data_IF_957076830643
#
_entry.id   IF_957076830643
#
_cell.length_a   1.000
_cell.length_b   1.000
_cell.length_c   1.000
_cell.angle_alpha   90.00
_cell.angle_beta   90.00
_cell.angle_gamma   90.00
#
_symmetry.space_group_name_H-M   'P 1'
#
loop_
_entity.id
_entity.type
_entity.pdbx_description
1 polymer ?
#
# COMPACT_ATOMS: atom_id res chain seq x y z
N UNK A 1 -32.49 -6.16 9.99
CA UNK A 1 -30.97 -5.00 9.73
C UNK A 1 -30.75 -4.39 8.66
N UNK A 2 -30.76 -3.15 9.22
CA UNK A 2 -30.37 -2.09 8.69
C UNK A 2 -28.99 -1.84 8.71
N UNK A 3 -28.62 -1.79 7.00
CA UNK A 3 -27.03 -1.66 6.79
C UNK A 3 -26.97 -0.32 6.65
N UNK A 4 -26.15 0.21 7.66
CA UNK A 4 -25.44 1.06 8.24
C UNK A 4 -25.09 2.14 6.84
N UNK A 5 -26.14 3.24 6.83
CA UNK A 5 -25.10 3.99 5.83
C UNK A 5 -23.60 4.47 5.56
N UNK A 6 -23.08 3.85 4.55
CA UNK A 6 -21.88 4.41 3.94
C UNK A 6 -21.90 5.81 4.19
N UNK A 7 -20.92 6.34 4.53
CA UNK A 7 -20.29 7.86 5.45
C UNK A 7 -20.16 8.93 3.60
N UNK A 8 -20.41 9.65 3.63
CA UNK A 8 -20.29 10.57 2.16
C UNK A 8 -18.79 10.99 2.17
N UNK A 9 -18.37 11.06 0.93
CA UNK A 9 -16.64 10.71 0.52
C UNK A 9 -16.14 12.48 1.24
N UNK A 10 -17.20 13.18 1.27
CA UNK A 10 -17.15 14.94 1.39
C UNK A 10 -17.27 14.95 3.12
N UNK A 11 -17.56 14.29 3.82
CA UNK A 11 -18.06 14.23 5.28
C UNK A 11 -17.13 13.64 5.95
N UNK A 12 -16.36 12.51 5.42
CA UNK A 12 -15.39 12.11 5.75
C UNK A 12 -13.84 12.73 5.63
N UNK A 13 -13.71 13.59 4.40
CA UNK A 13 -12.90 14.81 4.48
C UNK A 13 -13.06 16.27 5.90
N UNK A 14 -14.75 15.80 6.01
CA UNK A 14 -14.68 16.97 7.35
C UNK A 14 -14.13 16.55 8.73
N UNK A 15 -14.57 15.28 8.68
CA UNK A 15 -13.78 14.58 10.39
C UNK A 15 -12.09 14.40 10.10
N UNK A 16 -11.65 14.10 9.42
CA UNK A 16 -9.97 13.82 9.34
C UNK A 16 -9.27 15.09 9.13
N UNK A 17 -10.34 16.31 8.95
CA UNK A 17 -10.09 17.73 8.89
C UNK A 17 -9.77 17.92 10.85
N UNK A 18 -11.47 17.99 11.28
CA UNK A 18 -11.49 18.57 12.67
C UNK A 18 -10.48 17.87 13.66
N UNK A 19 -10.08 16.32 13.26
CA UNK A 19 -9.44 15.57 14.09
C UNK A 19 -8.24 16.34 14.03
N UNK A 20 -7.23 16.37 12.67
CA UNK A 20 -6.23 17.38 12.14
C UNK A 20 -6.16 18.59 13.03
N UNK A 21 -7.02 19.45 13.62
CA UNK A 21 -7.14 19.84 13.98
C UNK A 21 -6.90 20.55 15.37
N UNK A 22 -7.62 19.53 16.21
CA UNK A 22 -7.64 19.16 17.39
C UNK A 22 -6.40 18.32 17.97
N UNK A 23 -5.74 17.49 17.24
CA UNK A 23 -4.48 17.04 17.10
C UNK A 23 -3.43 18.15 17.38
N UNK A 24 -3.45 19.11 16.17
CA UNK A 24 -2.72 20.45 16.08
C UNK A 24 -2.53 21.54 17.58
N UNK A 25 -4.03 20.80 18.45
CA UNK A 25 -4.09 21.65 19.73
C UNK A 25 -3.50 20.96 20.91
N UNK A 26 -2.78 19.18 20.22
CA UNK A 26 -1.83 18.54 21.49
C UNK A 26 -3.69 17.21 22.15
N UNK A 27 -4.78 17.60 21.62
CA UNK A 27 -5.59 16.52 21.51
C UNK A 27 -4.85 14.76 21.42
N UNK A 28 -4.78 14.25 22.04
CA UNK A 28 -4.31 12.82 22.01
C UNK A 28 -5.48 11.75 22.04
N UNK A 29 -6.64 12.22 21.90
CA UNK A 29 -7.94 11.65 22.29
C UNK A 29 -8.31 11.36 20.34
N UNK A 30 -8.15 12.28 20.01
CA UNK A 30 -8.33 13.20 18.86
C UNK A 30 -7.42 12.28 17.36
N UNK A 31 -5.88 12.11 18.41
CA UNK A 31 -4.89 11.09 17.77
C UNK A 31 -5.36 9.56 17.58
N UNK A 32 -6.02 9.53 18.91
CA UNK A 32 -5.96 7.93 18.84
C UNK A 32 -7.81 7.37 17.93
N UNK A 33 -8.41 8.40 17.68
CA UNK A 33 -9.36 8.23 17.03
C UNK A 33 -8.92 8.06 15.18
N UNK A 34 -8.46 9.39 14.92
CA UNK A 34 -7.30 9.16 13.77
C UNK A 34 -6.73 7.51 13.52
N UNK A 35 -6.08 7.79 14.34
CA UNK A 35 -5.20 6.06 14.08
C UNK A 35 -6.16 4.77 13.43
N UNK A 36 -7.20 5.32 14.72
CA UNK A 36 -8.32 3.83 14.45
C UNK A 36 -8.82 3.75 13.13
N UNK A 37 -9.15 4.70 12.71
CA UNK A 37 -9.59 5.02 11.21
C UNK A 37 -8.91 5.05 10.27
N UNK A 38 -7.76 4.97 10.33
CA UNK A 38 -6.77 4.54 9.17
C UNK A 38 -5.69 3.30 9.53
N UNK A 39 -5.20 3.01 9.94
CA UNK A 39 -4.08 2.30 10.75
C UNK A 39 -4.20 1.01 9.80
N UNK A 40 -5.08 0.11 9.45
CA UNK A 40 -5.69 -0.81 8.51
C UNK A 40 -5.25 -0.90 7.47
N UNK A 41 -5.82 0.38 6.99
CA UNK A 41 -5.33 0.85 5.25
C UNK A 41 -4.06 0.99 5.03
N UNK A 42 -3.23 1.94 5.92
CA UNK A 42 -1.87 1.97 6.16
C UNK A 42 -1.33 1.06 6.13
N UNK A 43 -1.25 -0.31 7.02
CA UNK A 43 -0.90 -0.92 7.50
C UNK A 43 -0.72 -2.19 6.18
N UNK A 44 -2.01 -2.39 5.35
CA UNK A 44 -2.72 -3.02 4.38
C UNK A 44 -1.88 -2.53 2.84
N UNK A 45 -1.61 -0.85 3.20
CA UNK A 45 -0.79 -0.47 2.25
C UNK A 45 0.82 -0.83 2.31
N UNK A 46 1.61 -1.07 2.87
CA UNK A 46 2.97 -1.24 3.27
C UNK A 46 3.31 -2.41 3.02
N UNK A 47 1.96 -3.30 3.79
CA UNK A 47 2.32 -4.74 3.30
C UNK A 47 2.51 -5.12 2.17
N UNK A 48 1.32 -4.86 1.14
CA UNK A 48 1.13 -5.00 0.08
C UNK A 48 2.56 -4.07 -0.76
N UNK A 49 3.85 -3.00 -0.37
CA UNK A 49 4.41 -2.49 -0.88
C UNK A 49 5.83 -3.53 -0.46
N UNK A 50 6.04 -4.01 0.79
CA UNK A 50 7.39 -4.50 1.31
C UNK A 50 7.13 -5.98 1.54
N UNK A 51 6.02 -6.57 1.61
CA UNK A 51 5.68 -8.02 2.03
C UNK A 51 5.93 -8.78 3.15
N UNK A 52 6.36 -7.78 3.91
CA UNK A 52 6.65 -8.00 5.85
C UNK A 52 5.76 -7.53 6.80
N UNK A 53 5.12 -8.49 7.24
CA UNK A 53 4.07 -7.68 8.24
C UNK A 53 4.41 -6.94 9.77
N UNK A 54 5.58 -7.21 10.08
CA UNK A 54 6.18 -6.61 11.32
C UNK A 54 6.99 -5.00 11.30
N UNK A 55 7.26 -5.16 9.77
CA UNK A 55 8.28 -3.80 9.52
C UNK A 55 6.67 -3.36 8.81
N UNK A 56 5.81 -3.79 8.40
CA UNK A 56 4.12 -3.01 8.12
C UNK A 56 4.02 -1.70 9.33
N UNK A 57 4.01 -2.17 10.53
CA UNK A 57 3.44 -2.16 11.68
C UNK A 57 4.60 -1.17 11.65
N UNK A 58 5.98 -1.25 11.69
CA UNK A 58 6.61 -0.43 11.95
C UNK A 58 6.66 0.73 11.11
N UNK A 59 6.39 0.48 9.84
CA UNK A 59 6.36 1.87 8.85
C UNK A 59 4.61 2.61 9.02
N UNK A 60 4.03 1.77 9.64
CA UNK A 60 3.01 2.50 9.90
C UNK A 60 2.76 3.11 11.10
N UNK A 61 3.40 2.87 12.36
CA UNK A 61 3.54 3.93 13.10
C UNK A 61 4.36 4.77 12.90
N UNK A 62 5.62 4.83 12.22
CA UNK A 62 6.55 5.95 11.47
C UNK A 62 5.36 6.78 10.74
N UNK A 63 4.51 6.41 10.14
CA UNK A 63 3.55 7.56 9.38
C UNK A 63 2.88 8.34 10.46
N UNK A 64 2.32 7.79 11.49
CA UNK A 64 1.71 8.15 12.48
C UNK A 64 2.15 8.95 13.14
N UNK A 65 3.44 8.77 13.80
CA UNK A 65 4.27 9.80 14.27
C UNK A 65 4.63 11.11 13.78
N UNK A 66 4.85 11.05 12.37
CA UNK A 66 5.04 12.19 11.45
C UNK A 66 3.21 12.84 11.35
N UNK A 67 2.04 12.20 11.16
CA UNK A 67 1.05 13.33 11.20
C UNK A 67 1.35 13.73 12.31
N UNK A 68 1.26 13.32 13.82
CA UNK A 68 1.27 13.88 15.34
C UNK A 68 2.49 15.21 15.08
N UNK A 69 3.84 14.68 14.26
CA UNK A 69 4.58 15.91 14.73
C UNK A 69 4.56 17.23 13.64
N UNK A 70 3.30 16.91 12.36
CA UNK A 70 3.59 17.76 11.82
C UNK A 70 1.94 18.90 11.99
N UNK A 71 1.06 17.94 12.87
CA UNK A 71 -0.18 18.28 12.91
C UNK A 71 -0.65 20.14 13.20
N UNK A 72 0.11 20.34 13.89
CA UNK A 72 0.24 22.00 13.83
C UNK A 72 0.61 23.04 12.84
N UNK A 73 1.17 22.11 12.32
CA UNK A 73 1.80 23.01 10.37
C UNK A 73 0.43 22.66 9.33
N UNK A 74 -0.55 21.16 9.73
CA UNK A 74 -1.10 20.87 8.43
C UNK A 74 -2.10 22.18 8.07
N UNK A 75 -2.25 22.23 6.81
CA UNK A 75 -2.98 22.99 5.95
C UNK A 75 -3.95 21.85 5.00
N UNK A 76 -5.19 22.30 5.20
CA UNK A 76 -6.78 21.02 4.17
C UNK A 76 -6.54 21.87 2.49
N UNK A 77 -5.20 21.75 1.69
CA UNK A 77 -5.32 21.93 0.40
C UNK A 77 -5.23 21.09 -0.06
N UNK A 78 -5.73 19.78 0.28
CA UNK A 78 -5.96 18.44 -0.36
C UNK A 78 -6.92 17.62 0.89
N UNK A 79 -7.63 16.55 0.33
CA UNK A 79 -8.00 15.35 1.15
C UNK A 79 -7.06 14.99 2.09
N UNK A 80 -7.63 14.54 3.43
CA UNK A 80 -6.13 14.11 4.53
C UNK A 80 -5.85 12.71 3.68
N UNK A 81 -6.37 11.93 3.22
CA UNK A 81 -6.04 10.80 2.61
C UNK A 81 -4.94 11.11 1.72
N UNK A 82 -4.86 12.01 0.91
CA UNK A 82 -3.56 12.36 0.33
C UNK A 82 -2.96 12.93 0.90
N UNK A 83 -2.76 13.51 1.51
CA UNK A 83 -1.45 13.96 2.54
C UNK A 83 -1.26 12.44 3.42
N UNK A 84 -2.00 11.75 3.94
CA UNK A 84 -1.19 10.16 4.27
C UNK A 84 -0.55 9.15 3.88
N UNK A 85 -1.09 9.57 2.71
CA UNK A 85 -0.59 8.59 1.48
C UNK A 85 0.83 8.91 1.07
N UNK A 86 0.81 10.16 0.91
CA UNK A 86 1.90 11.25 0.75
C UNK A 86 3.15 10.89 1.64
N UNK A 87 2.91 10.65 2.82
CA UNK A 87 3.63 10.35 3.80
C UNK A 87 3.87 8.76 3.61
N UNK A 88 3.29 7.72 3.45
CA UNK A 88 2.73 6.72 3.73
C UNK A 88 4.20 6.31 2.20
N UNK A 89 4.13 6.96 1.24
CA UNK A 89 4.90 6.76 0.06
C UNK A 89 6.52 6.66 -0.01
N UNK A 90 6.41 8.19 0.75
CA UNK A 90 7.77 8.20 1.32
C UNK A 90 8.29 7.60 1.76
N UNK A 91 7.97 6.50 3.14
CA UNK A 91 8.48 5.95 3.91
C UNK A 91 8.74 4.54 3.42
N UNK A 92 7.81 4.14 2.66
CA UNK A 92 7.90 2.87 1.65
C UNK A 92 9.00 3.02 0.60
N UNK A 93 9.06 4.13 -0.52
CA UNK A 93 9.68 3.79 -1.27
C UNK A 93 11.68 4.24 -0.77
N UNK A 94 11.67 4.83 0.76
CA UNK A 94 12.88 5.30 1.17
C UNK A 94 13.41 3.46 1.40
N UNK A 95 12.55 2.96 2.21
CA UNK A 95 12.38 1.38 2.97
C UNK A 95 13.09 0.38 1.80
N UNK A 96 12.31 0.54 0.71
CA UNK A 96 12.75 -0.17 -0.48
C UNK A 96 14.10 0.27 -1.08
N UNK A 97 14.51 1.52 -0.97
CA UNK A 97 15.69 1.66 -1.66
C UNK A 97 16.92 1.46 -0.45
N UNK A 98 16.57 1.08 0.70
CA UNK A 98 17.46 0.87 2.08
C UNK A 98 17.87 -0.55 2.39
N UNK A 99 16.79 -1.40 1.70
CA UNK A 99 16.98 -2.74 1.28
C UNK A 99 17.63 -3.61 0.26
N UNK A 100 17.44 -2.75 -1.43
CA UNK A 100 17.82 -2.36 -2.52
C UNK A 100 19.77 -2.33 -1.95
N UNK A 101 20.32 -1.84 -1.49
CA UNK A 101 21.18 -1.21 -0.96
C UNK A 101 21.75 -2.12 -0.32
N UNK A 102 21.29 -2.46 0.94
CA UNK A 102 21.74 -3.81 1.84
C UNK A 102 22.03 -5.04 0.48
N UNK A 103 21.39 -5.27 -0.19
CA UNK A 103 21.22 -6.66 -1.17
C UNK A 103 22.23 -6.46 -1.90
N UNK A 104 22.84 -5.17 -2.67
CA UNK A 104 24.21 -5.16 -3.02
C UNK A 104 25.64 -5.28 -2.07
N UNK A 105 25.04 -4.75 -0.90
CA UNK A 105 26.28 -4.77 0.32
C UNK A 105 26.33 -6.10 0.70
N UNK A 106 25.32 -6.77 0.71
CA UNK A 106 25.37 -8.43 1.09
C UNK A 106 25.52 -9.33 0.09
N UNK A 107 25.55 -8.78 -1.23
CA UNK A 107 26.12 -9.50 -2.83
C UNK A 107 27.60 -9.64 -2.84
N UNK A 108 28.14 -8.80 -1.79
CA UNK A 108 29.66 -9.52 -2.02
C UNK A 108 29.99 -10.51 -0.92
N UNK A 109 29.20 -10.40 -0.07
CA UNK A 109 29.66 -11.68 1.24
C UNK A 109 28.77 -13.01 0.87
N UNK A 110 28.40 -13.68 -0.24
CA UNK A 110 27.42 -15.19 -0.21
C UNK A 110 26.74 -15.30 -1.54
N UNK A 111 27.80 -15.93 -2.64
CA UNK A 111 27.58 -17.40 -3.21
C UNK A 111 27.16 -18.54 -1.92
N UNK A 112 26.65 -18.96 -2.30
CA UNK A 112 25.31 -20.15 -1.51
C UNK A 112 23.91 -19.70 -0.75
N UNK A 113 23.05 -19.81 -1.18
CA UNK A 113 21.86 -20.78 -0.64
C UNK A 113 21.37 -21.05 -1.73
N UNK A 114 21.25 -22.49 -2.25
CA UNK A 114 19.80 -23.26 -2.00
C UNK A 114 18.66 -22.58 -2.60
N UNK A 115 18.18 -23.35 -3.67
CA UNK A 115 16.97 -23.83 -4.64
C UNK A 115 16.70 -24.46 -3.33
N UNK A 116 15.43 -24.04 -2.80
CA UNK A 116 14.71 -25.41 -2.07
C UNK A 116 13.40 -24.85 -3.15
N UNK A 117 13.39 -26.34 -4.16
CA UNK A 117 11.85 -26.36 -4.55
C UNK A 117 11.45 -27.38 -3.40
N UNK A 118 10.01 -26.98 -3.25
CA UNK A 118 9.26 -27.56 -2.70
C UNK A 118 8.45 -28.91 -3.30
N UNK A 119 8.23 -30.32 -2.92
CA UNK A 119 8.47 -30.86 -3.69
C UNK A 119 7.02 -30.98 -3.25
N UNK A 120 6.17 -31.25 -4.42
CA UNK A 120 4.86 -31.59 -4.44
C UNK A 120 3.89 -32.79 -4.40
N UNK A 121 3.84 -33.29 -3.49
CA UNK A 121 3.46 -34.60 -3.14
C UNK A 121 2.49 -34.89 -4.32
N UNK A 122 1.91 -36.36 -5.24
CA UNK A 122 0.64 -36.59 -5.34
C UNK A 122 -0.19 -36.68 -4.90
N UNK A 123 -1.65 -36.75 -5.27
CA UNK A 123 -2.44 -37.30 -4.59
C UNK A 123 -3.33 -36.01 -3.83
N UNK A 124 -4.29 -35.11 -4.00
CA UNK A 124 -5.17 -34.17 -3.75
C UNK A 124 -6.00 -33.83 -4.89
N UNK A 125 -7.33 -33.92 -5.21
CA UNK A 125 -8.22 -33.24 -6.43
C UNK A 125 -8.49 -31.95 -5.46
N UNK A 126 -8.24 -30.86 -7.14
CA UNK A 126 -8.22 -29.74 -5.74
C UNK A 126 -9.59 -28.82 -6.21
N UNK A 127 -9.89 -28.64 -4.71
CA UNK A 127 -11.18 -27.57 -3.95
C UNK A 127 -10.99 -26.44 -5.24
N UNK A 128 -12.08 -25.96 -5.15
CA UNK A 128 -12.43 -24.25 -5.88
C UNK A 128 -11.54 -23.22 -4.53
N UNK A 129 -11.04 -23.88 -3.49
CA UNK A 129 -10.41 -22.42 -2.32
C UNK A 129 -9.26 -23.07 -3.01
N UNK A 130 -8.50 -24.05 -2.87
CA UNK A 130 -7.17 -24.04 -3.51
C UNK A 130 -6.60 -23.22 -4.27
N UNK A 131 -7.55 -23.70 -5.49
CA UNK A 131 -7.20 -22.80 -6.89
C UNK A 131 -7.31 -21.09 -6.24
N UNK A 132 -8.51 -20.67 -6.22
CA UNK A 132 -8.60 -19.48 -5.88
C UNK A 132 -7.60 -19.00 -4.65
N UNK A 133 -6.90 -19.46 -3.95
CA UNK A 133 -5.59 -19.39 -3.03
C UNK A 133 -4.68 -19.19 -3.51
N UNK A 134 -3.95 -20.12 -4.72
CA UNK A 134 -2.86 -19.93 -5.35
C UNK A 134 -2.98 -18.80 -6.27
N UNK A 135 -4.07 -18.58 -7.07
CA UNK A 135 -4.44 -17.33 -7.73
C UNK A 135 -3.86 -15.96 -7.27
N UNK A 136 -4.58 -16.12 -5.67
CA UNK A 136 -4.25 -14.68 -4.97
C UNK A 136 -2.74 -14.60 -4.55
N UNK A 137 -2.26 -15.61 -4.50
CA UNK A 137 -0.84 -15.78 -4.28
C UNK A 137 -0.44 -15.20 -6.00
N UNK A 138 -0.46 -15.87 -6.83
CA UNK A 138 0.23 -15.58 -8.16
C UNK A 138 -0.27 -13.50 -8.28
N UNK A 139 -1.30 -13.37 -7.61
CA UNK A 139 -1.69 -12.26 -8.17
C UNK A 139 -0.68 -11.01 -7.28
N UNK A 140 -0.85 -11.38 -5.62
CA UNK A 140 0.50 -10.78 -5.06
C UNK A 140 1.89 -11.18 -5.37
N UNK A 141 2.25 -11.67 -5.35
CA UNK A 141 3.48 -11.93 -6.33
C UNK A 141 3.75 -11.21 -7.64
N UNK A 142 2.98 -10.88 -8.38
CA UNK A 142 2.98 -10.40 -9.69
C UNK A 142 2.65 -8.72 -9.61
N UNK A 143 1.90 -8.40 -8.27
CA UNK A 143 2.09 -7.08 -7.56
C UNK A 143 3.35 -6.48 -7.21
N UNK A 144 3.84 -7.54 -6.25
CA UNK A 144 4.71 -7.04 -5.95
C UNK A 144 6.50 -7.20 -6.78
N UNK A 145 6.01 -7.28 -7.77
CA UNK A 145 7.10 -7.87 -8.88
C UNK A 145 7.50 -6.41 -9.94
N UNK A 146 6.46 -5.60 -9.44
CA UNK A 146 5.86 -4.45 -9.95
C UNK A 146 7.11 -3.59 -9.78
N UNK A 147 7.55 -2.42 -10.87
CA UNK A 147 8.63 -1.24 -10.22
C UNK A 147 7.93 -0.80 -9.37
N UNK A 148 8.35 0.16 -8.05
CA UNK A 148 7.72 0.74 -7.19
C UNK A 148 6.90 1.92 -7.27
N UNK A 149 6.64 2.71 -8.37
CA UNK A 149 5.50 3.39 -8.72
C UNK A 149 4.46 2.54 -9.20
N UNK A 150 4.69 1.70 -10.09
CA UNK A 150 3.64 1.16 -10.82
C UNK A 150 3.26 0.42 -9.79
N UNK A 151 3.39 -0.18 -8.75
CA UNK A 151 3.00 -0.69 -7.69
C UNK A 151 2.28 -0.25 -6.83
N UNK A 152 2.75 1.19 -6.04
CA UNK A 152 2.25 2.11 -5.29
C UNK A 152 0.83 2.47 -6.29
N UNK A 153 1.12 2.96 -7.15
CA UNK A 153 -0.20 3.37 -7.77
C UNK A 153 -1.43 2.40 -8.04
N UNK A 154 -1.34 1.48 -8.88
CA UNK A 154 -2.11 -0.27 -8.30
C UNK A 154 -2.99 -0.55 -6.80
N UNK A 155 -1.63 -0.24 -5.76
CA UNK A 155 -2.46 -0.40 -4.27
C UNK A 155 -3.33 0.78 -4.21
N UNK A 156 -2.65 2.14 -4.33
CA UNK A 156 -3.67 2.97 -4.50
C UNK A 156 -5.02 3.05 -4.87
N UNK A 157 -4.98 2.70 -6.09
CA UNK A 157 -5.81 2.55 -7.00
C UNK A 157 -6.59 1.35 -6.42
N UNK A 158 -6.47 0.48 -6.53
CA UNK A 158 -7.53 -1.02 -6.12
C UNK A 158 -7.90 -1.04 -4.36
N UNK A 159 -7.11 -0.79 -3.26
CA UNK A 159 -7.46 -1.02 -2.39
C UNK A 159 -7.78 0.18 -1.42
N UNK A 160 -7.58 1.45 -2.18
CA UNK A 160 -7.53 2.86 -1.54
C UNK A 160 -8.70 3.20 -2.47
N UNK A 161 -9.15 2.77 -3.69
CA UNK A 161 -9.92 3.54 -4.20
C UNK A 161 -9.79 4.96 -4.84
N UNK A 162 -8.17 5.51 -4.62
CA UNK A 162 -8.10 6.74 -4.69
C UNK A 162 -8.36 7.20 -6.60
N UNK A 163 -8.89 8.26 -6.59
CA UNK A 163 -9.10 8.99 -8.29
C UNK A 163 -7.64 8.90 -8.76
N UNK A 164 -7.56 9.45 -9.87
CA UNK A 164 -6.05 9.55 -10.42
C UNK A 164 -5.31 10.67 -10.24
N UNK A 165 -6.18 11.44 -9.67
CA UNK A 165 -5.89 12.96 -9.41
C UNK A 165 -5.48 12.81 -8.05
N UNK A 166 -6.01 12.27 -7.30
CA UNK A 166 -5.12 12.31 -5.85
C UNK A 166 -3.79 10.90 -5.82
N UNK A 167 -3.81 10.09 -6.77
CA UNK A 167 -2.67 9.45 -7.33
C UNK A 167 -1.54 10.48 -7.50
N UNK A 168 -2.16 11.16 -8.51
CA UNK A 168 -1.38 12.24 -9.07
C UNK A 168 -0.23 13.01 -8.21
N UNK A 169 -1.20 13.50 -7.01
CA UNK A 169 -0.93 14.19 -5.91
C UNK A 169 0.01 13.09 -5.13
N UNK A 170 -0.32 12.43 -4.65
CA UNK A 170 0.85 11.27 -3.74
C UNK A 170 1.57 11.14 -4.74
N UNK A 171 2.13 10.83 -5.85
CA UNK A 171 3.39 10.56 -6.66
C UNK A 171 4.06 11.92 -6.81
N UNK A 172 3.09 12.87 -6.93
CA UNK A 172 4.11 13.90 -7.41
C UNK A 172 4.36 13.90 -8.70
N UNK A 173 3.37 13.33 -8.96
CA UNK A 173 3.18 13.08 -10.75
C UNK A 173 2.20 13.66 -11.47
N UNK A 174 1.98 13.78 -13.11
CA UNK A 174 1.11 14.49 -13.84
C UNK A 174 -0.18 13.20 -14.14
N UNK A 175 -1.69 13.52 -14.01
CA UNK A 175 -2.36 12.36 -14.11
C UNK A 175 -2.88 11.56 -15.11
N UNK A 176 -1.62 12.30 -16.42
CA UNK A 176 -1.44 11.88 -17.79
C UNK A 176 -0.42 10.63 -17.64
N UNK A 177 0.74 10.69 -16.43
CA UNK A 177 1.80 9.98 -16.33
C UNK A 177 1.56 8.95 -15.43
N UNK A 178 0.32 8.85 -14.09
CA UNK A 178 -0.28 7.97 -13.85
C UNK A 178 -1.18 7.32 -14.52
N UNK A 179 -1.96 7.43 -15.20
CA UNK A 179 -2.45 7.01 -16.79
C UNK A 179 -1.50 6.07 -17.18
N UNK A 180 -0.67 6.73 -17.65
CA UNK A 180 0.37 5.73 -18.49
C UNK A 180 1.10 4.71 -17.33
N UNK A 181 1.54 4.85 -16.31
CA UNK A 181 1.84 4.33 -15.00
C UNK A 181 1.13 2.88 -14.86
N UNK A 182 -0.34 3.46 -14.79
CA UNK A 182 -1.30 2.44 -14.25
C UNK A 182 -1.27 1.55 -15.37
N UNK A 183 -1.64 1.92 -16.87
CA UNK A 183 -1.71 1.04 -17.93
C UNK A 183 -0.62 -0.05 -18.10
N UNK A 184 0.89 0.71 -18.00
CA UNK A 184 1.87 -0.52 -18.21
C UNK A 184 1.97 -1.42 -16.84
N UNK A 185 1.52 -1.61 -15.66
CA UNK A 185 1.08 -2.07 -14.32
C UNK A 185 0.23 -3.23 -14.92
N UNK A 186 -0.95 -2.50 -15.87
CA UNK A 186 -1.81 -3.67 -15.72
C UNK A 186 -1.14 -4.46 -17.41
N UNK A 187 -0.72 -3.99 -17.78
CA UNK A 187 0.34 -4.77 -18.93
C UNK A 187 1.06 -5.98 -18.46
N UNK A 188 1.98 -5.41 -17.65
CA UNK A 188 2.71 -6.67 -16.82
C UNK A 188 2.45 -7.18 -15.87
N UNK A 189 1.28 -7.31 -15.12
CA UNK A 189 0.39 -8.11 -14.41
C UNK A 189 -0.59 -9.64 -15.31
N UNK A 190 -1.17 -8.52 -16.55
CA UNK A 190 -1.48 -9.42 -17.52
C UNK A 190 -0.56 -10.43 -18.03
N UNK A 191 0.52 -10.04 -18.74
CA UNK A 191 1.28 -10.88 -18.81
C UNK A 191 2.13 -12.04 -18.05
N UNK A 192 2.51 -11.83 -16.53
CA UNK A 192 2.69 -12.33 -15.25
C UNK A 192 1.65 -13.08 -14.74
N UNK A 193 0.22 -13.30 -14.92
CA UNK A 193 -0.59 -13.81 -14.56
C UNK A 193 -1.61 -14.79 -16.34
N UNK A 194 -0.95 -14.77 -17.06
CA UNK A 194 -1.71 -15.19 -18.35
C UNK A 194 -1.51 -16.34 -17.86
N UNK A 195 -1.04 -17.25 -17.16
CA UNK A 195 -1.14 -18.84 -17.33
C UNK A 195 -2.04 -18.76 -16.58
N UNK A 196 -2.09 -18.25 -15.15
CA UNK A 196 -3.94 -18.25 -14.65
C UNK A 196 -4.83 -17.75 -15.04
N UNK A 197 -4.80 -16.93 -16.20
CA UNK A 197 -6.13 -16.90 -16.75
C UNK A 197 -6.35 -17.42 -18.19
N UNK A 198 -6.01 -18.73 -18.64
CA UNK A 198 -6.29 -19.46 -19.88
C UNK A 198 -7.09 -20.88 -19.45
N UNK A 199 -7.83 -20.23 -18.60
CA UNK A 199 -8.70 -21.40 -18.40
C UNK A 199 -10.47 -20.94 -18.12
#
# INVERSE_FOLDING_TARGET
MEADPVPNPVEVSSVDFALMERIGAGDHGAFRELVERHQNAVIGTVAKMLGNASESEDIAQQVFLRIWKNAKRYRPDAKFTTYLYTITRNLVFNETRRKSRKKEVSSDEREEHSNQLVEASPDRQPDAELLQAELQEAVDKAIAGLPEAQRMAVVLRRYEQLSYEEIADVLGLSVSAVKSLLFRARTSLREALSGYLAE
#
